data_IF_740545551439
#
_entry.id   IF_740545551439
#
_cell.length_a   1.000
_cell.length_b   1.000
_cell.length_c   1.000
_cell.angle_alpha   90.00
_cell.angle_beta   90.00
_cell.angle_gamma   90.00
#
_symmetry.space_group_name_H-M   'P 1'
#
loop_
_entity.id
_entity.type
_entity.pdbx_description
1 polymer ?
#
# COMPACT_ATOMS: atom_id res chain seq x y z
N UNK A 1 32.48 -26.20 -20.41
CA UNK A 1 31.90 -24.89 -21.37
C UNK A 1 30.57 -24.72 -20.80
N UNK A 2 30.90 -23.37 -19.99
CA UNK A 2 28.90 -23.00 -19.73
C UNK A 2 28.36 -22.55 -20.07
N UNK A 3 26.97 -23.10 -20.29
CA UNK A 3 25.79 -22.00 -21.08
C UNK A 3 25.34 -21.56 -19.58
N UNK A 4 25.21 -20.17 -19.42
CA UNK A 4 24.93 -19.38 -18.69
C UNK A 4 23.18 -18.99 -19.02
N UNK A 5 22.41 -19.73 -18.53
CA UNK A 5 20.86 -19.40 -18.21
C UNK A 5 20.86 -17.66 -18.49
N UNK A 6 19.92 -17.19 -19.43
CA UNK A 6 19.60 -15.67 -19.50
C UNK A 6 18.37 -16.10 -19.11
N UNK A 7 18.50 -15.63 -17.38
CA UNK A 7 17.00 -14.75 -16.67
C UNK A 7 16.68 -13.55 -17.29
N UNK A 8 15.43 -13.73 -18.19
CA UNK A 8 15.16 -12.58 -18.51
C UNK A 8 14.20 -11.89 -17.22
N UNK A 9 14.97 -10.39 -16.78
CA UNK A 9 14.58 -9.68 -15.93
C UNK A 9 13.36 -8.94 -16.64
N UNK A 10 12.32 -9.49 -16.00
CA UNK A 10 11.17 -8.76 -16.58
C UNK A 10 11.00 -7.95 -15.87
N UNK A 11 11.09 -6.22 -16.00
CA UNK A 11 11.55 -5.48 -15.51
C UNK A 11 9.52 -5.12 -15.95
N UNK A 12 9.52 -5.03 -14.45
CA UNK A 12 7.79 -4.67 -14.09
C UNK A 12 7.51 -3.21 -14.85
N UNK A 13 6.66 -3.27 -15.73
CA UNK A 13 6.27 -2.33 -16.25
C UNK A 13 5.39 -0.69 -15.27
N UNK A 14 6.22 0.14 -15.44
CA UNK A 14 5.87 1.30 -14.43
C UNK A 14 4.50 1.57 -14.63
N UNK A 15 4.01 1.35 -13.09
CA UNK A 15 2.67 1.70 -12.91
C UNK A 15 2.30 3.21 -12.71
N UNK A 16 2.92 3.66 -13.45
CA UNK A 16 2.82 5.48 -13.21
C UNK A 16 2.93 6.33 -12.69
N UNK A 17 2.70 7.05 -12.20
CA UNK A 17 2.13 8.26 -10.97
C UNK A 17 0.95 7.97 -10.62
N UNK A 18 1.38 8.00 -9.07
CA UNK A 18 0.40 7.96 -8.15
C UNK A 18 -0.41 9.28 -7.71
N UNK A 19 -1.61 9.33 -8.40
CA UNK A 19 -2.59 10.52 -8.08
C UNK A 19 -3.26 10.25 -7.09
N UNK A 20 -4.25 11.58 -6.65
CA UNK A 20 -4.19 11.65 -5.61
C UNK A 20 -3.61 12.37 -4.10
N UNK A 21 -4.37 12.51 -3.06
CA UNK A 21 -3.51 13.27 -1.55
C UNK A 21 -2.87 11.81 -0.91
N UNK A 22 -1.55 11.59 -1.17
CA UNK A 22 -0.97 11.25 0.11
C UNK A 22 -0.78 10.83 1.31
N UNK A 23 -1.06 10.18 2.30
CA UNK A 23 -0.79 10.69 3.92
C UNK A 23 -0.25 9.70 4.47
N UNK A 24 0.83 10.24 4.90
CA UNK A 24 1.35 8.89 5.62
C UNK A 24 0.87 8.58 7.05
N UNK A 25 1.20 6.57 7.03
CA UNK A 25 0.43 6.20 7.99
C UNK A 25 1.11 5.46 8.64
N UNK A 26 1.39 5.33 10.16
CA UNK A 26 1.29 3.94 10.72
C UNK A 26 0.76 2.55 10.73
N UNK A 27 1.02 1.71 10.06
CA UNK A 27 0.25 0.76 9.75
C UNK A 27 0.42 -0.77 10.49
N UNK A 28 -0.83 -1.23 11.21
CA UNK A 28 -0.55 -2.95 11.64
C UNK A 28 -1.15 -3.12 10.50
N UNK A 29 -0.11 -4.51 10.33
CA UNK A 29 0.16 -5.71 8.87
C UNK A 29 -0.31 -7.01 9.54
N UNK A 30 -0.42 -7.60 9.29
CA UNK A 30 0.14 -9.34 9.34
C UNK A 30 0.84 -9.61 8.26
N UNK A 31 2.02 -10.58 8.46
CA UNK A 31 3.10 -11.00 7.60
C UNK A 31 2.15 -12.62 7.72
N UNK A 32 1.98 -12.95 6.29
CA UNK A 32 1.65 -14.88 6.27
C UNK A 32 2.86 -15.25 6.40
N UNK A 33 2.38 -16.82 6.63
CA UNK A 33 3.65 -18.05 6.41
C UNK A 33 3.88 -17.83 4.84
N UNK A 34 3.45 -17.40 4.07
CA UNK A 34 3.87 -17.34 2.95
C UNK A 34 4.18 -16.11 2.40
N UNK A 35 4.16 -15.12 3.06
CA UNK A 35 4.83 -13.63 2.71
C UNK A 35 3.87 -12.81 2.22
N UNK A 36 2.58 -13.24 2.40
CA UNK A 36 1.67 -12.04 1.82
C UNK A 36 1.43 -10.96 2.78
N UNK A 37 1.49 -9.93 2.73
CA UNK A 37 1.33 -8.81 4.05
C UNK A 37 -0.15 -8.20 4.02
N UNK A 38 -1.01 -8.36 4.91
CA UNK A 38 -2.31 -7.95 5.06
C UNK A 38 -2.49 -6.23 6.07
N UNK A 39 -2.80 -5.07 5.77
CA UNK A 39 -2.98 -4.45 6.29
C UNK A 39 -4.29 -4.10 7.19
N UNK A 40 -4.46 -4.51 8.58
CA UNK A 40 -5.29 -4.49 9.35
C UNK A 40 -6.30 -3.41 10.14
N UNK A 41 -5.30 -2.27 10.91
CA UNK A 41 -5.40 -1.06 10.84
C UNK A 41 -4.44 -0.18 11.30
N UNK A 42 -5.15 0.83 10.86
CA UNK A 42 -3.71 2.15 10.95
C UNK A 42 -4.25 3.63 11.48
N UNK A 43 -3.08 4.22 11.78
CA UNK A 43 -3.00 5.67 12.27
C UNK A 43 -2.88 6.68 11.58
N UNK A 44 -3.43 7.92 11.30
CA UNK A 44 -3.04 9.14 10.35
C UNK A 44 -3.16 10.25 11.05
N UNK A 45 -2.73 11.42 10.68
CA UNK A 45 -3.01 12.85 11.54
C UNK A 45 -3.33 13.33 10.12
N UNK A 46 -4.94 13.47 11.01
CA UNK A 46 -5.73 14.59 10.24
C UNK A 46 -5.30 16.00 9.98
N UNK A 47 -6.39 16.61 9.42
CA UNK A 47 -6.45 17.88 8.73
C UNK A 47 -6.29 19.30 9.70
N UNK A 48 -6.77 18.52 11.03
CA UNK A 48 -7.27 19.02 12.44
C UNK A 48 -5.44 19.52 12.63
N UNK A 49 -4.81 18.30 12.50
CA UNK A 49 -3.69 17.89 13.31
C UNK A 49 -4.05 17.19 14.41
N UNK A 50 -5.27 15.90 14.73
CA UNK A 50 -5.17 14.92 15.33
C UNK A 50 -5.20 13.50 14.89
N UNK A 51 -4.89 12.84 15.80
CA UNK A 51 -4.49 11.58 15.22
C UNK A 51 -5.54 10.83 15.35
N UNK A 52 -6.14 10.55 14.24
CA UNK A 52 -6.93 9.57 14.11
C UNK A 52 -7.02 8.12 13.73
N UNK A 53 -7.46 7.32 14.44
CA UNK A 53 -7.91 5.56 14.94
C UNK A 53 -8.54 4.82 13.18
N UNK A 54 -8.03 4.20 12.37
CA UNK A 54 -8.70 2.98 11.70
C UNK A 54 -8.58 1.69 12.27
N UNK A 55 -9.49 0.89 13.12
CA UNK A 55 -9.55 -0.17 13.96
C UNK A 55 -10.04 -1.03 12.75
N UNK A 56 -10.44 -1.40 11.84
CA UNK A 56 -10.54 -1.96 11.23
C UNK A 56 -10.83 -2.06 9.13
N UNK A 57 -9.78 -2.46 8.26
CA UNK A 57 -9.48 -2.31 7.08
C UNK A 57 -10.17 -3.52 6.48
N UNK A 58 -10.96 -3.45 5.55
CA UNK A 58 -10.95 -4.90 4.20
C UNK A 58 -10.52 -4.28 3.02
N UNK A 59 -9.37 -5.25 3.27
CA UNK A 59 -8.75 -5.29 2.43
C UNK A 59 -9.77 -6.02 0.84
N UNK A 60 -9.82 -5.73 -0.10
CA UNK A 60 -10.74 -5.91 -1.63
C UNK A 60 -10.01 -6.61 -2.29
N UNK A 61 -8.84 -6.12 -2.78
CA UNK A 61 -7.59 -6.52 -3.54
C UNK A 61 -5.90 -5.61 -3.36
N UNK A 62 -5.12 -6.68 -3.63
CA UNK A 62 -3.95 -6.33 -3.37
C UNK A 62 -3.23 -6.83 -4.77
N UNK A 63 -2.47 -5.72 -4.82
CA UNK A 63 -1.40 -6.27 -6.21
C UNK A 63 0.02 -5.22 -6.08
N UNK A 64 1.22 -6.01 -6.52
CA UNK A 64 2.34 -5.51 -6.45
C UNK A 64 2.70 -4.37 -7.83
N UNK A 65 3.05 -3.33 -7.73
CA UNK A 65 3.02 -2.59 -8.25
C UNK A 65 4.66 -1.81 -8.54
N UNK A 66 4.66 -0.53 -9.33
CA UNK A 66 6.36 -0.35 -9.30
C UNK A 66 5.37 0.64 -9.97
N UNK A 67 5.62 2.02 -8.69
CA UNK A 67 5.39 3.36 -9.02
C UNK A 67 6.54 4.17 -9.06
N UNK A 68 7.22 5.19 -10.76
CA UNK A 68 8.12 5.67 -10.99
C UNK A 68 9.20 4.73 -10.51
N UNK A 69 9.31 3.73 -10.64
CA UNK A 69 10.85 2.83 -10.42
C UNK A 69 10.49 2.18 -8.85
N UNK A 70 9.82 2.63 -8.03
CA UNK A 70 10.09 1.88 -6.84
C UNK A 70 8.75 0.63 -6.80
N UNK A 71 9.49 -0.44 -6.30
CA UNK A 71 8.87 -1.72 -5.81
C UNK A 71 7.91 -1.17 -4.85
N UNK A 72 6.55 -1.42 -5.11
CA UNK A 72 5.19 -1.19 -3.66
C UNK A 72 4.09 -2.77 -4.01
N UNK A 73 3.79 -2.68 -2.92
CA UNK A 73 2.48 -3.68 -2.64
C UNK A 73 1.11 -2.62 -2.45
N UNK A 74 0.22 -2.26 -3.09
CA UNK A 74 -0.88 -1.75 -3.26
C UNK A 74 -2.25 -2.20 -3.03
N UNK A 75 -3.28 -2.15 -2.15
CA UNK A 75 -4.27 -2.51 -1.46
C UNK A 75 -5.50 -1.52 -1.66
N UNK A 76 -6.20 -2.08 -2.85
CA UNK A 76 -7.72 -1.66 -2.65
C UNK A 76 -8.86 -2.06 -1.19
N UNK A 77 -8.55 -0.94 -0.38
CA UNK A 77 -9.42 -1.05 1.01
C UNK A 77 -10.42 -0.46 1.60
N UNK A 78 -11.21 -0.86 2.21
CA UNK A 78 -12.39 -0.13 2.61
C UNK A 78 -12.57 0.09 4.33
N UNK A 79 -12.73 1.11 4.54
CA UNK A 79 -13.47 1.35 5.89
C UNK A 79 -14.22 2.33 6.37
N UNK A 80 -14.45 2.57 7.95
CA UNK A 80 -15.23 3.24 8.31
C UNK A 80 -14.16 4.49 8.71
N UNK A 81 -14.28 5.96 8.62
CA UNK A 81 -13.83 6.84 9.23
C UNK A 81 -14.65 8.29 8.55
N UNK A 82 -14.62 8.48 10.15
CA UNK A 82 -15.65 10.00 10.23
C UNK A 82 -17.13 9.59 10.28
N UNK A 83 -17.28 7.77 10.79
CA UNK A 83 -18.29 7.77 10.76
C UNK A 83 -19.39 7.20 9.27
N UNK A 84 -18.24 7.25 8.20
CA UNK A 84 -18.47 7.16 6.56
C UNK A 84 -17.76 5.99 6.69
N UNK A 85 -18.42 4.68 5.20
CA UNK A 85 -17.74 4.01 5.19
C UNK A 85 -16.96 4.66 3.96
N UNK A 86 -15.83 4.86 3.42
CA UNK A 86 -14.82 5.10 2.55
C UNK A 86 -13.96 4.37 2.22
N UNK A 87 -13.89 3.68 0.49
CA UNK A 87 -13.18 3.37 -0.73
C UNK A 87 -11.53 4.44 -0.21
N UNK A 88 -10.61 3.62 -0.47
CA UNK A 88 -8.93 3.88 -0.56
C UNK A 88 -7.91 3.25 -1.25
N UNK A 89 -6.81 3.72 -1.16
CA UNK A 89 -5.64 2.53 -1.19
C UNK A 89 -4.56 2.69 -0.13
N UNK A 90 -4.39 1.66 0.35
CA UNK A 90 -3.24 1.37 1.23
C UNK A 90 -1.77 1.12 0.41
N UNK A 91 -0.75 1.94 0.50
CA UNK A 91 0.69 1.43 0.12
C UNK A 91 1.69 1.31 0.41
N UNK A 92 2.47 0.22 0.67
CA UNK A 92 3.29 -0.64 1.24
C UNK A 92 4.63 -0.35 0.23
N UNK A 93 6.11 0.61 0.66
CA UNK A 93 6.81 0.71 -0.12
C UNK A 93 7.97 -0.27 0.98
N UNK A 94 8.43 -1.44 0.29
CA UNK A 94 8.87 -2.39 1.35
C UNK A 94 10.67 -1.87 1.64
N UNK A 95 11.01 -1.33 0.69
CA UNK A 95 12.41 -0.56 0.81
C UNK A 95 12.82 0.09 1.75
N UNK A 96 11.98 0.99 1.92
CA UNK A 96 11.30 2.37 2.85
C UNK A 96 10.92 2.12 4.20
N UNK A 97 10.33 0.83 4.40
CA UNK A 97 9.66 0.79 5.67
C UNK A 97 8.20 1.29 5.41
N UNK A 98 7.77 2.05 4.64
CA UNK A 98 6.87 3.23 4.80
C UNK A 98 5.40 2.91 4.06
N UNK A 99 4.09 3.25 5.00
CA UNK A 99 2.91 3.18 4.63
C UNK A 99 2.82 4.48 4.32
N UNK A 100 1.23 4.30 3.22
CA UNK A 100 0.80 5.59 2.79
C UNK A 100 -0.40 5.05 2.82
N UNK A 101 -1.53 6.53 2.49
CA UNK A 101 -2.97 6.21 2.27
C UNK A 101 -3.21 6.81 1.44
N UNK A 102 -4.05 6.98 0.33
CA UNK A 102 -4.35 7.44 -0.86
C UNK A 102 -5.62 7.64 -1.06
N UNK A 103 -6.51 8.30 -1.04
CA UNK A 103 -7.39 9.24 -1.45
C UNK A 103 -7.75 9.35 -2.76
N UNK A 104 -9.09 8.63 -3.19
CA UNK A 104 -9.58 9.38 -4.43
C UNK A 104 -10.19 10.82 -4.67
N UNK A 105 -9.74 11.15 -5.78
CA UNK A 105 -10.27 12.31 -5.83
C UNK A 105 -11.77 12.46 -6.04
#
# INVERSE_FOLDING_TARGET
MSAFGIVTNTEKADSGTLTGRQIKIACKAWFTSSGVIKPLSFKFEGDDGMMQTVNHVTVRFGEEKCYSGIPSMEYACRAVIGGLTQEFKLIFYPEEGRWVMVLPE
#
